data_IF_887855935210
#
_entry.id   IF_887855935210
#
_cell.length_a   1.000
_cell.length_b   1.000
_cell.length_c   1.000
_cell.angle_alpha   90.00
_cell.angle_beta   90.00
_cell.angle_gamma   90.00
#
_symmetry.space_group_name_H-M   'P 1'
#
loop_
_entity.id
_entity.type
_entity.pdbx_description
1 polymer ?
#
# COMPACT_ATOMS: atom_id res chain seq x y z
N UNK A 1 2.27 39.31 -15.45
CA UNK A 1 2.42 37.80 -15.67
C UNK A 1 2.25 37.30 -14.48
N UNK A 2 1.57 36.56 -14.14
CA UNK A 2 1.43 35.59 -13.13
C UNK A 2 2.29 34.07 -13.06
N UNK A 3 2.94 34.34 -12.39
CA UNK A 3 3.55 32.44 -12.72
C UNK A 3 2.66 31.05 -12.40
N UNK A 4 2.39 30.62 -13.95
CA UNK A 4 1.15 29.44 -13.70
C UNK A 4 1.35 28.73 -12.99
N UNK A 5 2.92 28.44 -11.50
CA UNK A 5 3.05 27.62 -10.76
C UNK A 5 2.47 28.32 -9.17
N UNK A 6 1.71 27.71 -9.11
CA UNK A 6 1.21 28.13 -7.02
C UNK A 6 2.49 27.29 -6.36
N UNK A 7 3.65 28.35 -6.52
CA UNK A 7 4.70 28.10 -5.77
C UNK A 7 4.55 27.56 -4.34
N UNK A 8 3.98 28.05 -3.40
CA UNK A 8 3.33 27.71 -2.53
C UNK A 8 2.46 26.50 -2.45
N UNK A 9 1.86 25.86 -3.14
CA UNK A 9 1.67 24.26 -2.79
C UNK A 9 3.05 23.76 -3.05
N UNK A 10 4.01 23.57 -4.16
CA UNK A 10 5.40 23.02 -4.24
C UNK A 10 5.62 22.96 -2.85
N UNK A 11 6.08 24.63 -2.42
CA UNK A 11 6.93 24.96 -1.22
C UNK A 11 5.53 23.76 -0.01
N UNK A 12 4.79 23.97 0.52
CA UNK A 12 3.87 23.03 1.55
C UNK A 12 4.29 21.30 0.88
N UNK A 13 4.39 21.00 -0.45
CA UNK A 13 4.65 19.52 -0.57
C UNK A 13 5.78 18.95 0.19
N UNK A 14 6.77 20.15 -0.30
CA UNK A 14 8.45 20.48 0.25
C UNK A 14 8.29 20.34 1.87
N UNK A 15 7.39 21.05 2.58
CA UNK A 15 7.79 20.86 4.26
C UNK A 15 6.61 19.52 4.28
N UNK A 16 5.87 19.14 3.91
CA UNK A 16 5.18 18.31 4.03
C UNK A 16 6.17 16.60 4.34
N UNK A 17 7.31 16.67 3.30
CA UNK A 17 7.91 15.34 3.27
C UNK A 17 9.48 15.39 4.57
N UNK A 18 9.34 17.20 4.77
CA UNK A 18 10.69 17.05 6.00
C UNK A 18 9.62 16.90 7.44
N UNK A 19 8.60 17.57 7.61
CA UNK A 19 7.42 16.92 8.44
C UNK A 19 7.24 14.80 8.51
N UNK A 20 6.93 14.49 7.62
CA UNK A 20 6.88 12.78 7.35
C UNK A 20 8.21 11.97 7.75
N UNK A 21 9.24 12.97 7.78
CA UNK A 21 10.62 12.37 7.53
C UNK A 21 10.75 12.28 9.57
N UNK A 22 10.55 13.79 10.39
CA UNK A 22 10.40 13.69 11.50
C UNK A 22 9.50 13.12 12.62
N UNK A 23 8.42 12.73 11.63
CA UNK A 23 6.95 11.88 12.53
C UNK A 23 7.62 10.51 12.36
N UNK A 24 7.10 10.83 14.11
CA UNK A 24 7.50 9.34 14.76
C UNK A 24 6.37 8.08 14.59
N UNK A 25 6.89 6.67 14.44
CA UNK A 25 5.97 5.74 14.11
C UNK A 25 6.33 4.72 15.50
N UNK A 26 4.70 4.23 16.28
CA UNK A 26 4.96 2.97 16.74
C UNK A 26 4.12 1.77 16.29
N UNK A 27 4.74 0.58 16.10
CA UNK A 27 4.11 -0.30 15.28
C UNK A 27 4.50 -1.52 16.09
N UNK A 28 3.42 -2.41 16.52
CA UNK A 28 3.85 -3.99 17.02
C UNK A 28 3.24 -4.64 16.08
N UNK A 29 4.27 -5.96 16.45
CA UNK A 29 4.59 -7.26 15.33
C UNK A 29 4.36 -8.52 16.08
N UNK A 30 2.88 -8.92 15.81
CA UNK A 30 2.67 -10.23 16.59
C UNK A 30 2.65 -10.89 15.77
N UNK A 31 3.21 -12.22 16.77
CA UNK A 31 3.79 -13.36 15.64
C UNK A 31 3.03 -14.81 16.12
N UNK A 32 2.23 -15.04 15.65
CA UNK A 32 1.74 -16.52 15.57
C UNK A 32 2.80 -17.67 15.38
N UNK A 33 2.83 -18.57 16.81
CA UNK A 33 4.01 -19.89 16.83
C UNK A 33 3.53 -20.25 15.35
N UNK A 34 2.05 -20.54 15.44
CA UNK A 34 1.84 -21.84 14.07
C UNK A 34 1.86 -21.15 13.19
N UNK A 35 2.04 -20.04 12.09
CA UNK A 35 2.40 -19.63 11.17
C UNK A 35 3.57 -20.12 10.51
N UNK A 36 3.45 -20.84 9.50
CA UNK A 36 4.56 -20.78 8.40
C UNK A 36 5.94 -20.28 8.19
N UNK A 37 7.32 -20.63 8.89
CA UNK A 37 8.01 -19.75 9.41
C UNK A 37 8.79 -18.89 8.43
N UNK A 38 8.24 -19.09 6.76
CA UNK A 38 8.59 -18.21 5.95
C UNK A 38 7.85 -16.68 5.79
N UNK A 39 6.49 -16.94 6.24
CA UNK A 39 5.76 -16.05 6.18
C UNK A 39 6.01 -14.58 7.49
N UNK A 40 6.10 -15.49 8.60
CA UNK A 40 7.11 -15.31 9.99
C UNK A 40 8.56 -14.07 9.35
N UNK A 41 9.40 -14.95 8.80
CA UNK A 41 10.49 -14.84 8.59
C UNK A 41 10.45 -13.47 7.73
N UNK A 42 9.42 -13.19 6.44
CA UNK A 42 9.50 -11.76 5.52
C UNK A 42 8.41 -10.68 6.29
N UNK A 43 7.58 -11.01 6.80
CA UNK A 43 7.04 -9.90 8.12
C UNK A 43 7.84 -9.08 8.54
N UNK A 44 8.82 -9.95 9.35
CA UNK A 44 9.62 -9.35 10.34
C UNK A 44 10.83 -8.13 9.44
N UNK A 45 11.32 -8.80 8.44
CA UNK A 45 11.79 -8.31 7.49
C UNK A 45 11.71 -7.07 6.65
N UNK A 46 10.44 -6.99 6.26
CA UNK A 46 9.42 -6.25 6.05
C UNK A 46 9.27 -5.00 7.04
N UNK A 47 8.79 -5.34 7.93
CA UNK A 47 9.16 -4.14 9.42
C UNK A 47 10.37 -3.73 9.71
N UNK A 48 11.74 -4.52 9.44
CA UNK A 48 12.48 -3.78 9.75
C UNK A 48 12.78 -2.67 9.86
N UNK A 49 12.82 -1.47 10.54
CA UNK A 49 12.32 0.06 10.10
C UNK A 49 13.90 0.28 9.60
N UNK A 50 13.37 1.20 8.22
CA UNK A 50 14.67 2.16 7.67
C UNK A 50 14.86 3.52 8.40
N UNK A 51 13.87 3.89 9.05
CA UNK A 51 13.75 4.96 10.17
C UNK A 51 14.16 5.04 11.50
N UNK A 52 15.14 6.17 12.09
CA UNK A 52 15.04 6.26 13.33
C UNK A 52 14.01 6.94 14.01
N UNK A 53 13.08 7.38 13.25
CA UNK A 53 11.61 7.69 14.03
C UNK A 53 10.73 6.30 14.29
N UNK A 54 10.84 5.35 13.83
CA UNK A 54 9.88 4.14 14.01
C UNK A 54 10.26 3.30 14.45
N UNK A 55 9.63 3.08 15.95
CA UNK A 55 9.57 1.89 16.85
C UNK A 55 9.14 0.78 16.34
N UNK A 56 9.54 -0.27 15.94
CA UNK A 56 8.73 -1.71 15.98
C UNK A 56 8.90 -2.31 17.21
N UNK A 57 7.70 -3.08 17.37
CA UNK A 57 7.91 -3.83 18.98
C UNK A 57 7.60 -4.99 18.14
N UNK A 58 8.17 -6.55 18.48
CA UNK A 58 8.20 -7.84 17.78
C UNK A 58 7.97 -9.05 19.25
N UNK A 59 6.49 -9.63 19.32
CA UNK A 59 5.76 -9.87 20.42
C UNK A 59 4.92 -11.49 20.13
N UNK A 60 5.36 -11.90 20.27
CA UNK A 60 5.13 -13.85 20.03
C UNK A 60 3.67 -14.19 20.80
N UNK A 61 2.97 -14.53 20.41
CA UNK A 61 1.49 -14.76 20.60
C UNK A 61 1.42 -16.46 21.31
N UNK A 62 2.54 -16.55 22.83
CA UNK A 62 2.37 -17.85 22.88
C UNK A 62 1.54 -18.24 24.44
N UNK A 63 0.18 -17.57 24.12
CA UNK A 63 -0.40 -18.14 25.22
C UNK A 63 -0.66 -17.01 26.26
N UNK A 64 0.38 -16.10 26.82
CA UNK A 64 0.03 -15.08 27.35
C UNK A 64 -0.87 -13.91 27.38
N UNK A 65 -1.57 -13.17 28.58
CA UNK A 65 -2.37 -12.52 28.30
C UNK A 65 -2.21 -11.01 27.55
N UNK A 66 -2.75 -11.55 26.41
CA UNK A 66 -2.45 -10.38 25.25
C UNK A 66 -3.21 -9.15 25.48
N UNK A 67 -2.22 -8.04 25.76
CA UNK A 67 -2.70 -6.83 25.95
C UNK A 67 -2.03 -5.43 24.92
N UNK A 68 -2.96 -4.83 24.20
CA UNK A 68 -2.38 -4.66 23.11
C UNK A 68 -1.94 -2.80 23.22
N UNK A 69 -1.10 -1.94 22.87
CA UNK A 69 -0.73 -0.95 23.04
C UNK A 69 -1.88 0.18 22.33
N UNK A 70 -2.37 0.88 22.82
CA UNK A 70 -3.35 2.03 22.63
C UNK A 70 -2.46 3.15 21.52
N UNK A 71 -1.19 3.20 21.61
CA UNK A 71 -0.60 4.07 21.32
C UNK A 71 0.35 3.74 19.90
N UNK A 72 0.23 2.62 19.39
CA UNK A 72 0.35 2.12 18.23
C UNK A 72 -0.44 3.10 16.85
N UNK A 73 0.47 3.15 16.06
CA UNK A 73 0.09 3.73 14.52
C UNK A 73 -0.90 2.96 13.71
N UNK A 74 -0.09 1.34 14.44
CA UNK A 74 -0.68 0.01 13.53
C UNK A 74 -0.36 -1.28 14.12
N UNK A 75 -1.12 -1.97 14.50
CA UNK A 75 -0.57 -3.78 14.85
C UNK A 75 -0.68 -4.43 13.56
N UNK A 76 0.10 -5.79 13.05
CA UNK A 76 0.36 -6.46 12.44
C UNK A 76 0.04 -8.27 13.03
N UNK A 77 -0.62 -8.62 12.79
CA UNK A 77 -0.60 -10.32 13.40
C UNK A 77 -0.06 -11.59 12.40
N UNK A 78 1.02 -11.76 12.90
CA UNK A 78 0.97 -13.16 11.44
C UNK A 78 0.49 -14.51 11.81
N UNK A 79 -0.62 -14.75 11.28
CA UNK A 79 -1.66 -16.07 11.39
C UNK A 79 -1.09 -17.19 11.16
N UNK A 80 -1.49 -18.08 11.76
CA UNK A 80 -1.40 -19.49 11.53
C UNK A 80 -2.78 -20.04 11.55
N UNK A 81 -2.28 -21.40 12.27
CA UNK A 81 -3.61 -22.32 12.99
C UNK A 81 -3.94 -21.87 14.68
N UNK A 82 -3.46 -20.37 15.34
CA UNK A 82 -4.19 -20.17 16.01
C UNK A 82 -5.59 -19.62 16.05
N UNK A 83 -6.54 -20.65 16.91
CA UNK A 83 -7.93 -19.99 16.89
C UNK A 83 -8.11 -18.41 17.66
N UNK A 84 -7.14 -17.54 18.19
CA UNK A 84 -7.41 -16.91 19.04
C UNK A 84 -7.18 -15.62 18.28
N UNK A 85 -6.34 -15.74 16.80
CA UNK A 85 -6.24 -14.94 16.31
C UNK A 85 -7.43 -13.68 15.31
N UNK A 86 -8.15 -14.00 15.65
CA UNK A 86 -9.81 -13.30 15.33
C UNK A 86 -9.78 -12.36 16.59
N UNK A 87 -9.69 -13.01 17.61
CA UNK A 87 -9.60 -12.39 19.12
C UNK A 87 -8.94 -11.29 18.88
N UNK A 88 -7.99 -11.61 19.00
CA UNK A 88 -6.07 -10.94 19.39
C UNK A 88 -6.59 -8.80 18.06
N UNK A 89 -6.80 -10.14 17.21
CA UNK A 89 -7.35 -8.89 16.28
C UNK A 89 -8.25 -7.75 16.58
N UNK A 90 -9.50 -8.14 17.39
CA UNK A 90 -10.51 -7.38 17.93
C UNK A 90 -10.03 -6.57 19.40
N UNK A 91 -9.34 -7.46 19.82
CA UNK A 91 -8.87 -6.53 20.83
C UNK A 91 -8.25 -5.19 20.87
N UNK A 92 -7.28 -5.65 19.46
CA UNK A 92 -6.20 -4.39 19.15
C UNK A 92 -7.61 -3.06 18.56
N UNK A 93 -8.20 -3.82 17.59
CA UNK A 93 -9.69 -2.75 17.51
C UNK A 93 -10.30 -1.83 18.08
N UNK A 94 -10.38 -2.75 19.12
CA UNK A 94 -11.17 -2.37 20.57
C UNK A 94 -10.38 -1.04 20.91
N UNK A 95 -9.40 -1.22 21.61
CA UNK A 95 -8.21 0.15 21.99
C UNK A 95 -7.80 1.42 20.70
N UNK A 96 -8.93 1.22 19.66
CA UNK A 96 -8.51 2.22 18.63
C UNK A 96 -7.35 2.17 17.60
N UNK A 97 -6.33 0.95 17.94
CA UNK A 97 -5.76 1.19 16.78
C UNK A 97 -5.93 0.19 14.98
N UNK A 98 -5.48 0.23 14.27
CA UNK A 98 -5.52 -0.24 13.09
C UNK A 98 -5.08 -1.64 13.16
N UNK A 99 -5.65 -2.46 12.58
CA UNK A 99 -4.90 -3.68 13.15
C UNK A 99 -5.01 -4.99 11.34
N UNK A 100 -3.45 -5.31 10.72
CA UNK A 100 -3.55 -6.21 9.86
C UNK A 100 -2.89 -7.32 10.30
N UNK A 101 -4.01 -8.40 9.43
CA UNK A 101 -3.60 -9.97 10.18
C UNK A 101 -2.99 -10.35 8.77
N UNK A 102 -1.71 -11.00 8.45
CA UNK A 102 -1.34 -11.56 8.00
C UNK A 102 -0.79 -12.91 7.73
N UNK A 103 -1.56 -13.64 6.62
CA UNK A 103 -1.37 -14.77 6.60
C UNK A 103 -0.94 -15.82 5.10
N UNK A 104 -0.46 -17.08 5.24
CA UNK A 104 -0.53 -17.62 4.04
C UNK A 104 -2.02 -18.47 3.41
N UNK A 105 -2.67 -18.63 4.85
CA UNK A 105 -3.57 -19.44 4.81
C UNK A 105 -5.01 -19.07 4.87
N UNK A 106 -5.51 -17.87 4.23
CA UNK A 106 -5.85 -16.96 4.14
C UNK A 106 -7.81 -17.82 4.50
N UNK A 107 -8.25 -18.94 4.15
CA UNK A 107 -9.24 -19.49 4.03
C UNK A 107 -9.63 -20.04 5.24
N UNK A 108 -8.29 -20.63 5.80
CA UNK A 108 -8.26 -21.72 7.07
C UNK A 108 -8.16 -20.52 8.33
N UNK A 109 -7.89 -19.22 8.26
CA UNK A 109 -7.74 -18.22 9.63
C UNK A 109 -8.98 -17.50 8.93
N UNK A 110 -9.72 -17.36 8.16
CA UNK A 110 -10.76 -16.54 7.98
C UNK A 110 -11.75 -17.33 8.83
N UNK A 111 -11.60 -18.78 8.52
CA UNK A 111 -12.84 -19.81 8.82
C UNK A 111 -12.65 -20.44 10.36
N UNK A 112 -11.39 -19.96 10.84
CA UNK A 112 -11.27 -20.20 12.16
C UNK A 112 -11.66 -19.07 12.86
N UNK A 113 -11.18 -18.22 12.89
CA UNK A 113 -11.67 -16.88 13.17
C UNK A 113 -13.30 -16.61 13.64
N UNK A 114 -14.28 -16.79 12.52
CA UNK A 114 -15.45 -16.67 12.24
C UNK A 114 -15.92 -17.77 13.31
N UNK A 115 -15.60 -19.51 13.31
CA UNK A 115 -15.99 -20.05 14.17
C UNK A 115 -16.23 -19.88 15.70
N UNK A 116 -14.65 -19.04 16.36
CA UNK A 116 -14.64 -18.59 17.27
C UNK A 116 -15.12 -16.82 17.82
N UNK A 117 -16.31 -17.05 16.81
CA UNK A 117 -16.92 -15.75 17.06
C UNK A 117 -16.24 -14.43 17.04
N UNK A 118 -15.30 -14.45 16.35
CA UNK A 118 -14.14 -13.12 16.12
C UNK A 118 -14.16 -12.82 14.44
N UNK A 119 -14.48 -12.59 13.61
CA UNK A 119 -14.69 -12.74 12.41
C UNK A 119 -13.37 -11.58 12.43
N UNK A 120 -12.50 -11.88 11.15
CA UNK A 120 -11.54 -10.85 11.04
C UNK A 120 -12.43 -10.19 9.65
N UNK A 121 -12.88 -8.42 9.41
CA UNK A 121 -12.61 -8.01 8.55
C UNK A 121 -12.03 -8.33 7.36
N UNK A 122 -13.11 -9.00 5.90
CA UNK A 122 -11.91 -8.72 4.38
C UNK A 122 -10.93 -8.36 4.38
N UNK A 123 -11.01 -6.72 4.50
CA UNK A 123 -10.06 -5.57 4.05
C UNK A 123 -8.72 -6.02 5.18
N UNK A 124 -9.13 -6.60 6.36
CA UNK A 124 -7.98 -6.61 7.16
C UNK A 124 -7.03 -7.88 7.13
N UNK A 125 -7.50 -8.87 6.48
CA UNK A 125 -6.94 -10.36 6.08
C UNK A 125 -6.21 -10.33 5.01
N UNK A 126 -4.50 -9.99 4.88
CA UNK A 126 -3.95 -9.75 3.88
C UNK A 126 -3.22 -11.22 3.72
N UNK A 127 -3.20 -11.73 2.54
CA UNK A 127 -2.38 -12.65 2.17
C UNK A 127 -1.45 -12.22 0.78
N UNK A 128 -0.51 -13.34 0.47
CA UNK A 128 -0.55 -13.06 -1.30
C UNK A 128 -1.43 -13.33 -2.07
N UNK A 129 -1.63 -13.01 -3.35
CA UNK A 129 -2.40 -13.27 -4.26
C UNK A 129 -2.12 -14.39 -4.60
N UNK A 130 -3.81 -15.38 -4.59
CA UNK A 130 -3.17 -16.94 -4.58
C UNK A 130 -2.23 -17.47 -5.95
N UNK A 131 -1.71 -18.65 -5.63
CA UNK A 131 -0.81 -19.07 -6.41
C UNK A 131 -1.95 -19.56 -7.72
N UNK A 132 -1.15 -19.06 -8.98
CA UNK A 132 -1.77 -19.95 -10.16
C UNK A 132 -1.68 -20.98 -9.93
N UNK A 133 -2.45 -21.58 -10.17
CA UNK A 133 -2.65 -23.17 -10.37
C UNK A 133 -1.10 -23.91 -11.14
N UNK A 134 -0.34 -24.30 -10.69
CA UNK A 134 0.86 -24.91 -11.00
C UNK A 134 0.82 -26.58 -11.03
N UNK A 135 1.76 -27.62 -11.66
CA UNK A 135 1.04 -28.98 -11.97
C UNK A 135 1.98 -29.17 -10.58
N UNK A 136 1.39 -29.83 -9.37
CA UNK A 136 2.30 -30.38 -8.09
C UNK A 136 3.70 -30.78 -8.59
N UNK A 137 4.44 -30.45 -8.00
CA UNK A 137 6.10 -31.10 -7.55
C UNK A 137 6.05 -32.27 -6.85
N UNK A 138 6.49 -33.00 -7.73
CA UNK A 138 6.78 -34.32 -6.78
C UNK A 138 7.42 -34.20 -5.54
N UNK A 139 7.03 -35.20 -4.43
CA UNK A 139 7.73 -34.21 -3.10
C UNK A 139 9.06 -34.93 -3.10
N UNK A 140 10.16 -34.11 -2.63
CA UNK A 140 11.41 -34.28 -2.47
C UNK A 140 11.33 -34.58 -1.23
N UNK A 141 12.26 -35.89 -0.81
CA UNK A 141 12.39 -36.23 0.71
C UNK A 141 13.77 -35.06 1.60
N UNK A 142 12.69 -35.00 2.59
CA UNK A 142 13.70 -34.31 4.02
C UNK A 142 13.65 -33.19 4.11
N UNK A 143 12.62 -32.83 4.57
CA UNK A 143 12.77 -31.66 5.55
C UNK A 143 12.36 -31.34 6.86
N UNK A 144 12.50 -31.48 8.15
CA UNK A 144 12.47 -31.87 9.42
C UNK A 144 11.89 -30.11 9.90
N UNK A 145 10.24 -30.04 10.09
CA UNK A 145 10.01 -28.90 10.08
C UNK A 145 8.88 -29.17 11.22
N UNK A 146 8.45 -28.89 12.35
CA UNK A 146 7.16 -28.90 13.04
C UNK A 146 6.00 -27.64 12.44
N UNK A 147 5.55 -28.19 12.04
CA UNK A 147 4.26 -26.52 11.59
C UNK A 147 3.82 -27.23 10.42
N UNK A 148 4.65 -27.66 9.39
CA UNK A 148 3.55 -27.92 8.69
C UNK A 148 2.95 -29.16 8.03
N UNK A 149 2.87 -30.57 9.35
CA UNK A 149 2.10 -31.60 9.16
C UNK A 149 0.67 -31.31 9.61
N UNK A 150 0.55 -30.32 10.28
CA UNK A 150 -0.43 -29.66 11.02
C UNK A 150 -1.25 -29.19 10.25
N UNK A 151 -1.17 -28.38 9.65
CA UNK A 151 -1.17 -27.50 8.41
C UNK A 151 -1.94 -28.71 7.57
N UNK A 152 -1.09 -29.56 6.53
CA UNK A 152 -1.58 -30.66 5.65
C UNK A 152 -3.02 -31.50 6.80
N UNK A 153 -2.82 -31.71 7.79
CA UNK A 153 -3.95 -32.96 8.05
C UNK A 153 -5.75 -31.88 8.41
N UNK A 154 -5.57 -30.65 8.09
CA UNK A 154 -6.66 -29.48 8.06
C UNK A 154 -7.03 -28.94 6.70
N UNK A 155 -6.36 -29.12 5.80
CA UNK A 155 -6.34 -28.42 4.65
C UNK A 155 -7.21 -29.22 3.50
N UNK A 156 -7.70 -30.45 4.15
CA UNK A 156 -8.20 -31.40 2.91
C UNK A 156 -9.29 -30.64 1.96
N UNK A 157 -10.08 -29.15 2.73
CA UNK A 157 -10.80 -28.56 1.75
C UNK A 157 -10.29 -27.19 1.21
N UNK A 158 -9.04 -27.10 1.51
CA UNK A 158 -8.21 -25.59 0.91
C UNK A 158 -6.32 -26.53 -0.01
N UNK A 159 -6.82 -26.98 -1.00
CA UNK A 159 -5.82 -27.92 -1.30
C UNK A 159 -4.53 -27.29 -2.14
N UNK A 160 -4.65 -25.56 -1.87
CA UNK A 160 -3.56 -24.79 -2.13
C UNK A 160 -3.37 -23.90 -1.00
N UNK A 161 -3.63 -24.22 0.02
CA UNK A 161 -2.74 -23.63 1.27
C UNK A 161 -2.22 -24.34 2.10
N UNK A 162 -1.23 -24.19 2.53
CA UNK A 162 -0.92 -22.68 2.96
C UNK A 162 -0.13 -22.11 1.37
N UNK A 163 -0.32 -21.18 0.97
CA UNK A 163 0.39 -20.51 0.06
C UNK A 163 2.11 -20.37 -0.52
N UNK A 164 2.98 -20.72 -0.75
CA UNK A 164 4.23 -20.85 -1.16
C UNK A 164 4.69 -19.97 -1.39
N UNK A 165 5.67 -19.01 -0.44
CA UNK A 165 6.56 -17.61 -0.65
C UNK A 165 7.00 -17.66 -1.63
N UNK A 166 6.62 -17.84 -2.71
CA UNK A 166 7.69 -17.51 -3.91
C UNK A 166 8.17 -16.43 -4.23
N UNK A 167 8.77 -15.59 -5.05
CA UNK A 167 8.58 -14.24 -5.65
C UNK A 167 7.99 -13.38 -5.94
N UNK A 168 6.93 -14.39 -6.69
CA UNK A 168 5.80 -13.33 -7.30
C UNK A 168 4.53 -13.01 -5.85
N UNK A 169 4.35 -13.98 -5.55
CA UNK A 169 3.57 -14.46 -3.99
C UNK A 169 4.03 -13.06 -2.93
N UNK A 170 5.46 -12.78 -2.60
CA UNK A 170 6.40 -11.99 -1.56
C UNK A 170 6.25 -10.38 -2.31
N UNK A 171 5.91 -10.83 -3.32
CA UNK A 171 5.63 -9.32 -4.81
C UNK A 171 4.41 -8.90 -4.14
N UNK A 172 3.49 -9.68 -4.23
CA UNK A 172 1.67 -9.49 -4.27
C UNK A 172 1.82 -9.31 -2.60
N UNK A 173 1.88 -10.25 -2.00
CA UNK A 173 1.61 -9.66 -0.08
C UNK A 173 2.51 -8.47 -0.06
N UNK A 174 3.58 -8.22 -0.49
CA UNK A 174 4.30 -6.56 -0.02
C UNK A 174 3.30 -5.20 -0.59
N UNK A 175 2.77 -5.71 -1.86
CA UNK A 175 1.73 -4.85 -2.23
C UNK A 175 0.69 -5.02 -1.57
N UNK A 176 -0.33 -5.64 -1.17
CA UNK A 176 -1.51 -5.73 -0.50
C UNK A 176 -1.10 -5.33 0.63
N UNK A 177 -0.01 -5.49 1.39
CA UNK A 177 0.61 -5.00 3.07
C UNK A 177 0.69 -3.32 2.78
N UNK A 178 1.08 -3.15 1.98
CA UNK A 178 1.68 -1.57 1.83
C UNK A 178 0.43 -0.51 0.99
N UNK A 179 -0.78 -1.27 0.95
CA UNK A 179 -1.58 -0.94 0.31
C UNK A 179 -2.66 -0.94 1.31
N UNK A 180 -2.60 -1.92 2.32
CA UNK A 180 -3.26 -1.72 2.96
C UNK A 180 -2.97 -0.50 4.39
N UNK A 181 -1.63 -0.24 4.70
CA UNK A 181 -1.25 0.43 5.27
C UNK A 181 -1.52 2.16 5.37
N UNK A 182 -1.40 2.06 3.73
CA UNK A 182 -1.69 3.88 3.52
C UNK A 182 -3.60 3.76 3.32
N UNK A 183 -4.38 2.76 3.50
CA UNK A 183 -5.70 2.95 3.35
C UNK A 183 -6.10 2.80 5.14
N UNK A 184 -5.63 2.39 5.87
CA UNK A 184 -5.72 2.37 7.36
C UNK A 184 -5.16 3.58 7.93
N UNK A 185 -3.66 3.99 7.65
CA UNK A 185 -3.20 4.82 8.24
C UNK A 185 -2.76 5.85 7.96
N UNK A 186 -4.07 6.86 6.33
CA UNK A 186 -3.68 7.57 5.68
C UNK A 186 -3.05 8.85 6.11
N UNK A 187 -3.26 9.19 7.38
CA UNK A 187 -2.60 10.43 8.14
C UNK A 187 -0.77 10.25 8.29
N UNK A 188 -0.77 9.34 8.20
CA UNK A 188 0.75 8.93 8.35
C UNK A 188 1.79 8.19 7.05
N UNK A 189 0.83 7.98 5.89
CA UNK A 189 1.11 7.14 4.93
C UNK A 189 2.44 7.94 4.35
N UNK A 190 3.08 8.56 4.37
CA UNK A 190 4.23 9.18 3.92
C UNK A 190 5.42 8.82 5.29
N UNK A 191 5.20 8.93 6.06
CA UNK A 191 6.22 8.72 6.98
C UNK A 191 6.09 6.86 7.23
N UNK A 192 5.03 6.25 7.00
CA UNK A 192 4.91 5.00 6.97
C UNK A 192 5.96 4.49 5.23
N UNK A 193 5.58 4.95 4.21
CA UNK A 193 6.33 4.81 2.83
C UNK A 193 8.47 4.80 3.33
N UNK A 194 8.25 6.50 4.09
CA UNK A 194 9.59 6.50 4.68
C UNK A 194 10.43 5.60 5.76
N UNK A 195 9.84 4.68 6.52
CA UNK A 195 10.26 3.74 7.56
C UNK A 195 10.28 2.70 6.88
N UNK A 196 9.23 2.20 5.91
CA UNK A 196 8.97 0.42 5.53
C UNK A 196 9.48 0.66 4.01
N UNK A 197 10.25 0.13 3.34
CA UNK A 197 9.93 0.23 2.05
C UNK A 197 8.80 -0.26 0.73
N UNK A 198 8.43 -1.40 1.94
CA UNK A 198 7.51 -2.11 0.83
C UNK A 198 5.97 -1.02 0.69
N UNK A 199 6.13 -0.22 1.58
CA UNK A 199 4.83 1.36 1.39
C UNK A 199 4.93 2.01 0.29
N UNK A 200 6.42 2.29 -0.28
CA UNK A 200 6.62 3.54 -1.18
C UNK A 200 6.48 2.87 -2.68
N UNK A 201 5.81 1.60 -3.38
CA UNK A 201 5.45 1.54 -4.43
C UNK A 201 3.70 1.30 -4.16
N UNK A 202 3.18 1.25 -3.19
CA UNK A 202 1.85 0.96 -3.03
C UNK A 202 1.46 2.78 -3.12
N UNK A 203 2.03 3.59 -2.31
CA UNK A 203 1.87 4.83 -2.06
C UNK A 203 1.81 5.96 -3.13
N UNK A 204 3.04 5.24 -4.13
CA UNK A 204 3.13 6.12 -5.64
C UNK A 204 1.86 5.32 -6.16
N UNK A 205 1.77 4.30 -6.64
CA UNK A 205 0.52 3.93 -7.40
C UNK A 205 -0.99 4.23 -6.80
N UNK A 206 -0.89 5.03 -5.95
CA UNK A 206 -2.24 5.33 -4.93
C UNK A 206 -2.44 6.77 -5.94
N UNK A 207 -1.05 7.40 -5.74
CA UNK A 207 -1.34 8.92 -6.21
C UNK A 207 -1.40 8.84 -7.40
N UNK A 208 -0.90 8.01 -8.75
CA UNK A 208 -1.00 7.92 -9.89
C UNK A 208 -2.39 7.88 -10.46
N UNK A 209 -3.20 6.89 -9.71
CA UNK A 209 -4.33 6.89 -9.53
C UNK A 209 -5.43 7.61 -9.27
N UNK A 210 -4.93 7.94 -8.01
CA UNK A 210 -5.87 9.16 -7.71
C UNK A 210 -5.42 10.84 -8.87
N UNK A 211 -4.45 10.51 -9.60
CA UNK A 211 -4.63 11.76 -10.33
C UNK A 211 -4.65 11.26 -11.70
N UNK A 212 -4.87 10.27 -12.05
CA UNK A 212 -5.37 9.69 -13.26
C UNK A 212 -7.00 10.16 -13.17
N UNK A 213 -8.07 9.59 -11.82
CA UNK A 213 -8.69 9.64 -11.68
C UNK A 213 -9.38 11.23 -11.58
N UNK A 214 -8.57 12.37 -11.15
CA UNK A 214 -9.01 13.75 -11.39
C UNK A 214 -8.55 14.30 -12.55
N UNK A 215 -7.89 13.80 -13.38
CA UNK A 215 -7.76 14.05 -14.55
C UNK A 215 -8.63 13.89 -15.31
N UNK A 216 -9.08 12.54 -15.74
CA UNK A 216 -10.32 12.05 -15.87
C UNK A 216 -11.49 12.75 -15.83
N UNK A 217 -12.36 13.21 -14.52
CA UNK A 217 -12.89 14.07 -13.80
C UNK A 217 -12.69 15.95 -14.34
N UNK A 218 -11.50 16.18 -14.43
CA UNK A 218 -11.09 17.39 -15.24
C UNK A 218 -11.48 17.39 -16.69
N UNK A 219 -10.91 16.26 -17.45
CA UNK A 219 -11.60 16.39 -18.77
C UNK A 219 -13.06 16.12 -19.14
N UNK A 220 -14.06 15.18 -17.98
CA UNK A 220 -15.28 15.07 -18.12
C UNK A 220 -16.05 16.41 -18.03
N UNK A 221 -15.52 17.06 -16.98
CA UNK A 221 -16.18 18.40 -16.17
C UNK A 221 -15.94 19.60 -16.68
N UNK A 222 -15.64 19.56 -17.90
CA UNK A 222 -15.30 21.01 -18.43
C UNK A 222 -16.46 22.07 -18.37
N UNK A 223 -16.14 23.01 -17.22
CA UNK A 223 -17.24 23.96 -16.74
C UNK A 223 -17.00 25.18 -17.31
N UNK A 224 -15.43 25.61 -17.22
CA UNK A 224 -15.17 26.95 -17.63
C UNK A 224 -14.08 26.60 -18.92
N UNK A 225 -14.21 26.98 -20.23
CA UNK A 225 -13.39 27.53 -20.96
C UNK A 225 -12.08 27.56 -20.91
N UNK A 226 -10.91 27.02 -20.65
CA UNK A 226 -9.36 26.69 -21.05
C UNK A 226 -8.76 26.71 -19.52
N UNK A 227 -9.98 26.47 -18.50
CA UNK A 227 -9.37 26.19 -16.93
C UNK A 227 -8.79 24.52 -16.65
N UNK A 228 -8.95 23.67 -17.81
CA UNK A 228 -9.08 22.10 -17.45
C UNK A 228 -7.19 21.91 -17.60
N UNK A 229 -6.44 23.05 -18.50
CA UNK A 229 -4.82 22.31 -18.47
C UNK A 229 -3.88 22.95 -17.29
N UNK A 230 -4.19 24.02 -16.88
CA UNK A 230 -3.53 24.59 -15.35
C UNK A 230 -4.12 23.49 -14.38
N UNK A 231 -5.17 22.91 -14.11
CA UNK A 231 -5.07 22.50 -13.33
C UNK A 231 -4.73 20.72 -13.28
N UNK A 232 -5.01 20.22 -14.46
CA UNK A 232 -4.46 18.58 -14.87
C UNK A 232 -2.67 18.89 -14.51
N UNK A 233 -2.47 19.89 -15.15
CA UNK A 233 -0.36 20.33 -15.15
C UNK A 233 -0.27 20.08 -13.60
N UNK A 234 -0.63 20.80 -12.87
CA UNK A 234 -0.90 21.02 -11.16
C UNK A 234 -1.14 19.49 -10.31
N UNK A 235 -1.86 18.74 -11.10
CA UNK A 235 -2.05 17.58 -10.34
C UNK A 235 -1.10 16.21 -10.68
N UNK A 236 -0.60 16.68 -12.02
CA UNK A 236 0.68 15.97 -12.31
C UNK A 236 1.84 16.07 -11.67
N UNK A 237 2.13 17.04 -11.55
CA UNK A 237 3.46 18.08 -10.96
C UNK A 237 3.36 17.65 -9.37
N UNK A 238 2.04 17.41 -8.27
CA UNK A 238 1.83 17.18 -7.08
C UNK A 238 1.87 15.55 -7.32
N UNK A 239 1.05 15.12 -8.15
CA UNK A 239 1.92 13.39 -8.21
C UNK A 239 2.90 13.03 -8.26
N UNK A 240 3.86 14.16 -9.05
CA UNK A 240 5.36 13.52 -9.02
C UNK A 240 6.25 13.89 -7.58
N UNK A 241 6.01 14.80 -7.50
CA UNK A 241 6.34 15.40 -6.08
C UNK A 241 6.09 14.37 -5.00
N UNK A 242 4.84 13.54 -4.60
CA UNK A 242 4.21 12.39 -3.69
C UNK A 242 5.11 11.61 -3.90
N UNK A 243 5.33 10.86 -5.61
CA UNK A 243 6.20 10.09 -5.69
C UNK A 243 8.05 9.91 -5.12
N UNK A 244 8.02 10.98 -5.43
CA UNK A 244 9.40 11.66 -4.41
C UNK A 244 9.77 11.80 -3.15
N UNK A 245 8.40 11.96 -2.86
CA UNK A 245 8.27 11.81 -1.31
C UNK A 245 8.54 10.80 -0.68
N UNK A 246 7.83 9.81 -1.30
CA UNK A 246 7.75 8.31 -0.77
C UNK A 246 8.92 7.78 -0.80
N UNK A 247 10.05 8.24 -2.01
CA UNK A 247 11.13 7.62 -1.63
C UNK A 247 12.22 8.42 -0.87
N UNK A 248 11.86 9.32 0.14
CA UNK A 248 12.91 10.03 0.30
C UNK A 248 13.88 10.63 -0.34
N UNK A 249 13.39 11.41 -1.32
CA UNK A 249 14.20 12.10 -2.47
C UNK A 249 13.81 13.23 -1.78
N UNK A 250 15.42 14.41 -1.40
CA UNK A 250 15.54 15.68 -1.52
C UNK A 250 14.69 16.33 -2.50
N UNK A 251 13.77 17.11 -2.53
CA UNK A 251 13.43 18.49 -3.72
C UNK A 251 14.01 19.42 -3.23
N UNK A 252 16.03 18.95 -3.69
CA UNK A 252 16.52 20.24 -3.93
C UNK A 252 15.85 21.28 -5.13
N UNK A 253 16.22 22.34 -5.29
CA UNK A 253 16.14 23.66 -6.40
C UNK A 253 16.42 22.99 -7.30
N UNK A 254 17.03 22.17 -7.73
CA UNK A 254 17.64 21.50 -9.06
C UNK A 254 16.54 20.05 -9.47
N UNK A 255 15.93 19.70 -8.62
CA UNK A 255 15.09 18.53 -8.97
C UNK A 255 13.69 19.34 -9.60
N UNK A 256 13.30 20.53 -8.32
CA UNK A 256 12.19 20.90 -8.66
C UNK A 256 12.51 21.70 -9.86
N UNK A 257 13.56 22.04 -10.64
CA UNK A 257 13.78 22.57 -11.75
C UNK A 257 13.54 21.95 -12.88
N UNK A 258 14.19 20.54 -12.66
CA UNK A 258 13.88 19.15 -13.67
C UNK A 258 12.41 18.65 -13.73
N UNK A 259 11.70 18.67 -12.39
CA UNK A 259 10.18 18.32 -12.69
C UNK A 259 9.25 19.88 -13.16
N UNK A 260 9.68 20.85 -12.85
CA UNK A 260 9.26 21.92 -14.08
C UNK A 260 9.43 21.73 -15.35
N UNK A 261 10.63 21.65 -15.52
CA UNK A 261 10.66 21.21 -17.36
C UNK A 261 10.10 20.52 -17.83
N UNK A 262 9.96 18.97 -16.57
CA UNK A 262 9.30 18.19 -17.08
C UNK A 262 7.98 18.21 -17.72
N UNK A 263 7.10 19.33 -16.65
CA UNK A 263 5.66 19.34 -16.32
C UNK A 263 5.68 20.53 -17.04
N UNK A 264 6.34 21.28 -17.69
CA UNK A 264 6.48 22.46 -19.03
C UNK A 264 6.13 21.61 -20.20
N UNK A 265 7.43 21.36 -20.54
CA UNK A 265 7.58 20.11 -21.90
C UNK A 265 5.77 19.42 -22.11
N UNK A 266 5.53 18.96 -21.24
CA UNK A 266 4.56 18.04 -21.05
C UNK A 266 2.61 18.98 -21.54
N UNK A 267 2.72 19.95 -20.81
CA UNK A 267 2.12 20.96 -20.38
C UNK A 267 2.08 21.51 -22.00
N UNK A 268 3.22 22.22 -22.71
CA UNK A 268 3.72 22.43 -23.95
C UNK A 268 3.25 21.07 -25.28
N UNK A 269 3.57 20.39 -24.89
CA UNK A 269 2.70 19.05 -25.91
C UNK A 269 1.46 19.12 -25.65
N UNK A 270 0.72 19.16 -24.62
CA UNK A 270 -0.38 18.93 -24.62
C UNK A 270 -1.17 20.24 -24.91
N UNK A 271 -0.63 21.26 -24.99
CA UNK A 271 -1.28 22.49 -25.57
C UNK A 271 -1.24 22.17 -27.37
N UNK A 272 -0.46 21.89 -27.49
CA UNK A 272 -0.46 21.56 -29.31
C UNK A 272 -1.08 20.34 -29.56
N UNK A 273 -1.76 19.37 -28.97
CA UNK A 273 -2.33 17.84 -28.92
C UNK A 273 -3.69 18.99 -29.30
N UNK A 274 -4.35 20.21 -28.32
CA UNK A 274 -5.51 20.47 -28.66
C UNK A 274 -5.93 21.63 -29.71
N UNK A 275 -4.61 22.04 -29.99
CA UNK A 275 -5.29 22.56 -31.27
C UNK A 275 -5.24 21.46 -32.62
N UNK A 276 -4.91 20.14 -32.34
CA UNK A 276 -4.92 19.36 -33.02
C UNK A 276 -6.60 18.49 -32.76
N UNK A 277 -7.00 17.74 -31.73
CA UNK A 277 -8.51 17.85 -31.48
C UNK A 277 -9.41 18.74 -31.62
N UNK A 278 -9.14 20.00 -31.56
CA UNK A 278 -10.29 20.98 -32.13
C UNK A 278 -10.64 20.14 -33.42
N UNK A 279 -10.68 19.45 -34.30
CA UNK A 279 -11.05 19.24 -35.93
C UNK A 279 -11.71 17.85 -35.74
N UNK A 280 -12.47 17.32 -34.35
CA UNK A 280 -12.77 16.08 -33.98
C UNK A 280 -14.36 16.56 -33.51
N UNK A 281 -15.25 16.43 -34.10
CA UNK A 281 -17.28 16.50 -33.74
C UNK A 281 -16.97 15.92 -32.89
N UNK A 282 -18.38 15.76 -31.64
CA UNK A 282 -19.10 14.96 -31.57
C UNK A 282 -18.56 14.11 -30.12
N UNK A 283 -17.61 13.83 -30.22
CA UNK A 283 -17.13 13.04 -28.83
C UNK A 283 -15.89 13.75 -27.99
N UNK A 284 -15.83 14.77 -28.23
CA UNK A 284 -14.58 15.50 -27.87
C UNK A 284 -14.52 15.31 -26.30
N UNK A 285 -15.49 15.12 -25.46
CA UNK A 285 -15.50 14.93 -24.04
C UNK A 285 -14.91 13.88 -23.32
N UNK A 286 -15.08 12.45 -24.21
CA UNK A 286 -15.09 11.16 -24.08
C UNK A 286 -13.62 11.03 -24.46
N UNK A 287 -12.74 11.77 -25.61
CA UNK A 287 -11.70 11.58 -25.72
C UNK A 287 -10.48 12.19 -24.82
N UNK A 288 -11.01 13.16 -24.63
CA UNK A 288 -10.04 14.16 -23.51
C UNK A 288 -10.35 13.58 -21.91
N UNK A 289 -11.31 12.76 -22.06
CA UNK A 289 -11.24 12.13 -20.79
C UNK A 289 -10.57 10.57 -20.79
N UNK A 290 -10.48 10.10 -22.05
CA UNK A 290 -9.33 9.05 -22.23
C UNK A 290 -7.79 9.78 -22.12
N UNK A 291 -7.84 10.61 -22.85
CA UNK A 291 -6.28 10.98 -23.32
C UNK A 291 -6.08 11.75 -22.03
N UNK A 292 -6.57 12.38 -21.06
CA UNK A 292 -6.35 12.95 -19.52
C UNK A 292 -6.06 11.32 -18.83
N UNK A 293 -6.68 10.54 -18.37
CA UNK A 293 -6.57 9.19 -17.74
C UNK A 293 -5.31 8.67 -18.59
N UNK A 294 -4.95 8.69 -19.89
CA UNK A 294 -3.80 7.67 -20.31
C UNK A 294 -2.72 8.24 -20.44
N UNK A 295 -2.38 10.11 -20.10
CA UNK A 295 -1.69 10.67 -20.03
C UNK A 295 -1.02 10.98 -18.86
N UNK A 296 -1.29 10.70 -17.66
CA UNK A 296 -1.10 10.67 -16.67
C UNK A 296 -0.07 9.00 -16.05
#
# INVERSE_FOLDING_TARGET
MQLPVDIKAVIDEATNIDEARRTSLSVSVYLDDSAPGDVQAHVRQAFASASPHARVSLMYLDGRPFVPFSGDDMAVIVAGLNEQVGEYAAQVRAVGVPVMVVTTLPSLVADMAKAAGNPIPHGDLIAPKEPKAQPAPLPAPDAVTNGAEAVQAIGADFPNEPYALDRDAVSSLNERMGGWVIAACNDKRLAFALAFPFVRKPLSLEAVNSTALQNAGVGLLVIIPGADMPVMTLNQAKMLLMIAASYGEELNMERVKELAALVGGAFACRAVARQLVAFVPALGWAVKAAIGYTGT
#
